data_IF_623090530823
#
_entry.id   IF_623090530823
#
_cell.length_a   1.000
_cell.length_b   1.000
_cell.length_c   1.000
_cell.angle_alpha   90.00
_cell.angle_beta   90.00
_cell.angle_gamma   90.00
#
_symmetry.space_group_name_H-M   'P 1'
#
loop_
_entity.id
_entity.type
_entity.pdbx_description
1 polymer ?
#
# COMPACT_ATOMS: atom_id res chain seq x y z
N UNK A 1 18.31 0.66 -18.21
CA UNK A 1 18.68 1.65 -18.95
C UNK A 1 16.91 2.51 -19.57
N UNK A 2 16.17 1.14 -19.54
CA UNK A 2 14.62 1.51 -20.04
C UNK A 2 14.00 2.61 -18.69
N UNK A 3 14.45 1.57 -17.31
CA UNK A 3 14.08 2.35 -16.04
C UNK A 3 13.89 3.55 -16.05
N UNK A 4 15.42 3.95 -16.18
CA UNK A 4 15.49 5.28 -15.90
C UNK A 4 15.02 6.71 -16.88
N UNK A 5 14.10 6.21 -17.78
CA UNK A 5 14.23 6.95 -19.18
C UNK A 5 12.99 7.19 -18.70
N UNK A 6 11.95 5.94 -18.22
CA UNK A 6 10.68 5.93 -17.98
C UNK A 6 10.28 6.85 -16.33
N UNK A 7 11.23 6.90 -15.83
CA UNK A 7 11.30 7.50 -14.13
C UNK A 7 11.13 9.24 -14.22
N UNK A 8 11.73 9.37 -15.47
CA UNK A 8 11.81 11.49 -15.53
C UNK A 8 10.84 11.34 -15.89
N UNK A 9 9.79 11.12 -16.94
CA UNK A 9 8.43 11.04 -17.57
C UNK A 9 7.46 11.24 -16.44
N UNK A 10 8.16 9.67 -15.64
CA UNK A 10 6.63 9.69 -14.60
C UNK A 10 6.58 10.95 -13.48
N UNK A 11 7.92 11.20 -13.22
CA UNK A 11 8.24 12.35 -12.04
C UNK A 11 7.37 13.59 -12.46
N UNK A 12 7.24 13.81 -13.80
CA UNK A 12 6.40 15.18 -13.62
C UNK A 12 4.69 14.78 -13.60
N UNK A 13 3.78 13.79 -13.87
CA UNK A 13 3.04 13.17 -13.49
C UNK A 13 3.00 12.64 -11.74
N UNK A 14 4.10 12.42 -11.34
CA UNK A 14 3.85 11.95 -9.73
C UNK A 14 4.07 13.23 -8.86
N UNK A 15 5.13 13.99 -9.46
CA UNK A 15 5.00 15.27 -8.55
C UNK A 15 4.02 16.73 -9.10
N UNK A 16 3.15 16.46 -9.88
CA UNK A 16 2.48 17.16 -10.67
C UNK A 16 0.91 16.96 -10.36
N UNK A 17 0.61 16.18 -9.84
CA UNK A 17 -0.56 15.83 -8.73
C UNK A 17 -0.93 16.24 -8.59
N UNK A 18 -2.50 16.79 -8.31
CA UNK A 18 -3.43 17.19 -7.34
C UNK A 18 -3.37 16.68 -5.77
N UNK A 19 -3.83 17.61 -5.24
CA UNK A 19 -3.50 17.12 -3.91
C UNK A 19 -1.94 17.28 -2.86
N UNK A 20 -1.45 16.24 -3.22
CA UNK A 20 -0.41 15.66 -2.85
C UNK A 20 0.49 14.84 -4.41
N UNK A 21 1.66 14.27 -3.95
CA UNK A 21 2.70 13.59 -5.29
C UNK A 21 1.94 12.11 -5.17
N UNK A 22 1.14 11.70 -6.24
CA UNK A 22 0.96 10.66 -6.76
C UNK A 22 0.71 9.94 -8.24
N UNK A 23 0.63 8.72 -8.19
CA UNK A 23 0.56 8.34 -9.75
C UNK A 23 0.02 7.29 -9.85
N UNK A 24 -0.97 6.48 -10.93
CA UNK A 24 -1.31 5.00 -11.11
C UNK A 24 -0.93 4.43 -12.23
N UNK A 25 -0.22 3.14 -12.17
CA UNK A 25 0.61 2.83 -12.93
C UNK A 25 0.29 1.03 -13.59
N UNK A 26 -0.46 0.71 -14.58
CA UNK A 26 -1.21 0.15 -15.08
C UNK A 26 -0.06 -1.07 -15.94
N UNK A 27 -0.21 -2.49 -15.52
CA UNK A 27 0.75 -3.20 -16.36
C UNK A 27 1.94 -3.00 -15.34
N UNK A 28 2.18 -2.62 -14.02
CA UNK A 28 3.70 -2.32 -13.44
C UNK A 28 4.41 -3.31 -13.70
N UNK A 29 4.30 -4.62 -13.24
CA UNK A 29 5.46 -5.67 -13.40
C UNK A 29 5.13 -6.36 -14.11
N UNK A 30 5.81 -7.45 -14.77
CA UNK A 30 5.79 -8.55 -16.05
C UNK A 30 4.76 -9.38 -15.73
N UNK A 31 3.87 -9.62 -16.70
CA UNK A 31 2.92 -10.52 -16.59
C UNK A 31 3.19 -11.97 -15.49
N UNK A 32 4.44 -12.80 -15.90
CA UNK A 32 4.57 -13.56 -15.48
C UNK A 32 4.70 -13.63 -14.06
N UNK A 33 5.40 -12.42 -13.63
CA UNK A 33 6.00 -12.11 -12.27
C UNK A 33 4.10 -12.15 -11.19
N UNK A 34 3.61 -11.13 -11.82
CA UNK A 34 2.25 -10.82 -11.11
C UNK A 34 1.55 -11.96 -11.10
N UNK A 35 1.27 -12.85 -12.31
CA UNK A 35 0.13 -13.88 -12.28
C UNK A 35 0.87 -14.80 -11.28
N UNK A 36 2.35 -15.14 -11.07
CA UNK A 36 2.30 -15.92 -10.25
C UNK A 36 1.94 -15.71 -8.50
N UNK A 37 2.62 -14.35 -8.39
CA UNK A 37 2.58 -13.67 -7.17
C UNK A 37 0.85 -13.74 -7.03
N UNK A 38 -0.24 -13.56 -8.05
CA UNK A 38 -2.04 -13.95 -7.47
C UNK A 38 -2.21 -15.03 -7.12
N UNK A 39 -1.85 -16.32 -7.87
CA UNK A 39 -1.66 -17.64 -7.86
C UNK A 39 -1.23 -17.51 -6.09
N UNK A 40 -0.17 -17.61 -5.68
CA UNK A 40 0.27 -17.73 -4.27
C UNK A 40 -0.36 -16.86 -3.59
N UNK A 41 -0.90 -15.69 -3.86
CA UNK A 41 -1.86 -15.26 -2.97
C UNK A 41 -3.23 -15.66 -2.75
N UNK A 42 -3.55 -16.04 -3.79
CA UNK A 42 -4.96 -16.82 -3.54
C UNK A 42 -4.74 -18.43 -2.75
N UNK A 43 -3.64 -19.03 -3.41
CA UNK A 43 -3.16 -20.27 -2.11
C UNK A 43 -3.18 -19.98 -0.96
N UNK A 44 -2.46 -18.87 -0.26
CA UNK A 44 -1.94 -18.32 0.86
C UNK A 44 -3.41 -18.06 1.92
N UNK A 45 -4.11 -17.33 1.31
CA UNK A 45 -5.69 -17.39 1.84
C UNK A 45 -5.85 -18.59 2.24
N UNK A 46 -6.33 -19.15 1.09
CA UNK A 46 -6.59 -20.60 1.25
C UNK A 46 -6.33 -21.42 2.78
N UNK A 47 -4.84 -21.48 2.66
CA UNK A 47 -4.24 -22.32 2.81
C UNK A 47 -3.02 -22.17 4.50
N UNK A 48 -3.66 -20.40 4.75
CA UNK A 48 -2.39 -20.02 6.09
C UNK A 48 -3.56 -20.55 7.09
N UNK A 49 -3.43 -20.65 8.11
CA UNK A 49 -3.70 -20.92 9.86
C UNK A 49 -3.94 -19.60 10.36
N UNK A 50 -4.85 -18.84 10.91
CA UNK A 50 -4.85 -18.05 11.23
C UNK A 50 -3.87 -17.29 12.29
N UNK A 51 -2.90 -18.36 13.01
CA UNK A 51 -1.86 -17.75 13.69
C UNK A 51 -0.60 -17.10 12.71
N UNK A 52 -0.74 -17.04 11.45
CA UNK A 52 0.60 -16.40 10.91
C UNK A 52 0.13 -15.26 10.28
N UNK A 53 -1.34 -14.60 11.10
CA UNK A 53 -2.13 -13.37 10.57
C UNK A 53 -1.37 -12.35 11.72
N UNK A 54 -0.48 -11.38 11.51
CA UNK A 54 -0.19 -10.80 12.21
C UNK A 54 -1.01 -9.08 12.76
N UNK A 55 -1.79 -8.44 11.72
CA UNK A 55 -2.76 -7.72 12.17
C UNK A 55 -3.83 -8.04 11.42
N UNK A 56 -5.21 -7.78 11.80
CA UNK A 56 -6.52 -7.58 11.18
C UNK A 56 -7.21 -7.53 12.55
N UNK A 57 -8.25 -6.67 12.07
CA UNK A 57 -9.22 -6.35 13.39
C UNK A 57 -9.77 -7.37 14.02
N UNK A 58 -9.74 -7.92 15.53
CA UNK A 58 -9.89 -7.96 16.09
C UNK A 58 -11.48 -7.56 15.83
N UNK A 59 -12.51 -8.07 16.64
CA UNK A 59 -14.05 -7.47 16.31
C UNK A 59 -14.12 -5.91 17.15
N UNK A 60 -12.88 -5.06 17.70
CA UNK A 60 -12.93 -4.11 18.03
C UNK A 60 -12.56 -2.90 17.79
N UNK A 61 -12.20 -2.96 16.56
CA UNK A 61 -11.50 -1.96 15.46
C UNK A 61 -12.60 -1.83 14.17
N UNK A 62 -13.65 -0.87 14.54
CA UNK A 62 -14.52 -0.07 13.71
C UNK A 62 -13.75 0.36 12.36
N UNK A 63 -12.60 0.39 12.71
CA UNK A 63 -11.72 1.30 11.58
C UNK A 63 -11.34 0.22 10.52
N UNK A 64 -10.50 -0.83 11.31
CA UNK A 64 -10.44 -2.09 10.01
C UNK A 64 -10.96 -3.61 10.30
N UNK A 65 -12.11 -3.63 9.62
CA UNK A 65 -13.00 -4.43 9.84
C UNK A 65 -12.54 -5.58 8.44
N UNK A 66 -12.29 -6.89 9.31
CA UNK A 66 -12.03 -7.82 8.57
C UNK A 66 -11.10 -8.38 7.36
N UNK A 67 -10.06 -7.18 7.76
CA UNK A 67 -8.93 -6.78 7.03
C UNK A 67 -7.37 -7.63 7.88
N UNK A 68 -6.64 -8.31 7.45
CA UNK A 68 -5.53 -9.33 7.66
C UNK A 68 -4.39 -8.91 6.96
N UNK A 69 -3.10 -9.17 7.28
CA UNK A 69 -1.89 -9.25 6.59
C UNK A 69 -0.68 -9.65 7.14
N UNK A 70 0.03 -10.17 6.22
CA UNK A 70 1.48 -10.86 6.51
C UNK A 70 2.71 -9.70 6.32
N UNK A 71 3.22 -9.56 7.23
CA UNK A 71 4.14 -8.32 6.82
C UNK A 71 5.78 -8.62 6.44
N UNK A 72 5.88 -10.47 7.30
CA UNK A 72 7.12 -10.91 7.28
C UNK A 72 7.50 -11.73 5.84
N UNK A 73 8.29 -11.58 4.93
CA UNK A 73 8.46 -12.05 3.76
C UNK A 73 8.80 -14.00 3.65
N UNK A 74 9.20 -14.37 4.64
CA UNK A 74 9.31 -15.92 4.86
C UNK A 74 8.18 -16.29 4.92
N UNK A 75 6.93 -15.95 5.84
CA UNK A 75 5.96 -16.49 5.38
C UNK A 75 4.69 -16.77 4.29
N UNK A 76 5.38 -15.66 3.30
CA UNK A 76 4.88 -15.81 2.19
C UNK A 76 5.35 -16.60 1.19
N UNK A 77 4.66 -17.10 0.14
CA UNK A 77 5.30 -18.18 -1.14
C UNK A 77 6.30 -17.15 -1.88
N UNK A 78 6.75 -17.95 -2.72
CA UNK A 78 8.15 -17.88 -3.32
C UNK A 78 8.06 -16.81 -4.39
N UNK A 79 6.61 -16.88 -5.29
CA UNK A 79 6.66 -16.17 -6.53
C UNK A 79 6.30 -14.72 -5.61
N UNK A 80 5.48 -14.23 -4.40
CA UNK A 80 5.21 -13.02 -3.77
C UNK A 80 6.69 -12.64 -2.86
N UNK A 81 7.31 -13.43 -2.54
CA UNK A 81 9.04 -13.24 -2.44
C UNK A 81 9.63 -12.99 -3.13
N UNK A 82 9.48 -13.24 -3.91
CA UNK A 82 9.93 -11.88 -5.60
C UNK A 82 9.98 -10.55 -5.72
N UNK A 83 8.41 -10.77 -5.70
CA UNK A 83 7.77 -9.38 -5.51
C UNK A 83 8.39 -8.44 -4.53
N UNK A 84 8.48 -9.14 -3.33
CA UNK A 84 8.82 -8.00 -2.26
C UNK A 84 10.31 -8.20 -2.02
N UNK A 85 11.03 -8.91 -2.93
CA UNK A 85 12.85 -8.54 -3.12
C UNK A 85 13.21 -7.83 -4.10
N UNK A 86 12.03 -7.77 -5.18
CA UNK A 86 12.38 -6.37 -6.45
C UNK A 86 12.04 -5.43 -5.50
N UNK A 87 10.83 -5.41 -5.30
CA UNK A 87 10.57 -3.92 -4.55
C UNK A 87 11.30 -3.26 -3.53
N UNK A 88 11.85 -3.86 -3.10
CA UNK A 88 12.92 -3.83 -2.11
C UNK A 88 14.72 -3.35 -2.62
N UNK A 89 14.51 -3.81 -3.66
CA UNK A 89 15.97 -3.77 -4.31
C UNK A 89 16.40 -2.47 -4.65
N UNK A 90 17.90 -2.39 -4.79
CA UNK A 90 18.50 -1.43 -5.24
C UNK A 90 18.31 -0.54 -6.16
N UNK A 91 18.10 -1.44 -7.41
CA UNK A 91 17.34 -1.04 -8.69
C UNK A 91 16.24 -0.07 -9.15
N UNK A 92 15.66 -0.95 -7.79
CA UNK A 92 14.13 -0.17 -7.57
C UNK A 92 13.49 1.23 -6.79
N UNK A 93 14.65 1.00 -6.01
CA UNK A 93 15.07 2.43 -5.14
C UNK A 93 15.33 3.77 -6.17
N UNK A 94 16.54 3.35 -6.93
CA UNK A 94 16.94 4.49 -7.87
C UNK A 94 15.43 4.54 -8.72
N UNK A 95 14.78 3.81 -9.11
CA UNK A 95 13.85 4.41 -9.73
C UNK A 95 13.07 5.59 -9.14
N UNK A 96 12.40 4.76 -7.70
CA UNK A 96 11.44 5.68 -6.98
C UNK A 96 12.71 7.37 -6.59
N UNK A 97 13.90 7.23 -6.18
CA UNK A 97 14.38 8.62 -6.18
C UNK A 97 14.09 8.99 -7.48
N UNK A 98 14.52 8.91 -8.57
CA UNK A 98 14.39 9.41 -9.45
C UNK A 98 13.15 10.01 -10.36
N UNK A 99 11.98 9.31 -9.49
CA UNK A 99 10.39 9.58 -9.54
C UNK A 99 10.37 10.63 -8.94
N UNK A 100 10.44 10.60 -7.39
CA UNK A 100 10.17 11.43 -6.05
C UNK A 100 10.93 12.62 -6.37
N UNK A 101 11.97 12.23 -6.48
CA UNK A 101 12.94 13.27 -6.10
C UNK A 101 13.58 13.67 -4.80
N UNK A 102 13.16 12.31 -4.27
CA UNK A 102 13.74 12.02 -2.65
C UNK A 102 15.15 10.89 -2.75
N UNK A 103 16.33 11.55 -2.61
CA UNK A 103 17.57 11.08 -3.13
C UNK A 103 17.81 10.05 -2.01
N UNK A 104 17.31 10.20 -0.69
CA UNK A 104 17.96 9.37 0.74
C UNK A 104 16.92 8.04 0.42
N UNK A 105 15.78 8.08 -0.25
CA UNK A 105 14.77 6.91 -0.01
C UNK A 105 15.55 5.35 0.35
N UNK A 106 14.89 4.74 1.20
CA UNK A 106 15.38 3.32 1.78
C UNK A 106 13.96 2.35 1.55
N UNK A 107 14.21 1.33 1.61
CA UNK A 107 13.24 0.23 2.06
C UNK A 107 12.97 -0.19 2.93
N UNK A 108 11.84 -0.79 3.63
CA UNK A 108 11.60 -1.33 4.87
C UNK A 108 11.49 -2.58 4.76
N UNK A 109 12.85 -3.52 4.74
CA UNK A 109 12.96 -5.39 4.39
C UNK A 109 12.17 -5.72 5.63
N UNK A 110 11.30 -5.31 6.45
CA UNK A 110 10.59 -5.89 7.70
C UNK A 110 9.00 -5.82 7.48
N UNK A 111 9.07 -5.28 6.76
CA UNK A 111 7.53 -4.99 5.76
C UNK A 111 6.62 -4.29 6.79
N UNK A 112 6.58 -3.81 8.02
CA UNK A 112 6.07 -3.31 9.29
C UNK A 112 4.87 -2.59 9.00
N UNK A 113 4.07 -3.15 9.15
CA UNK A 113 2.55 -2.88 8.88
C UNK A 113 1.92 -2.57 7.11
N UNK A 114 2.66 -3.54 6.57
CA UNK A 114 3.16 -3.27 5.07
C UNK A 114 2.78 -5.11 4.79
N UNK A 115 3.57 -5.34 3.85
CA UNK A 115 3.53 -6.54 3.11
C UNK A 115 2.15 -7.55 2.89
N UNK A 116 1.75 -8.59 2.64
CA UNK A 116 0.50 -8.68 1.96
C UNK A 116 -0.45 -8.35 2.86
N UNK A 117 -1.80 -8.14 2.07
CA UNK A 117 -3.21 -7.37 2.99
C UNK A 117 -4.02 -8.22 2.25
N UNK A 118 -5.13 -8.58 2.96
CA UNK A 118 -6.07 -9.06 2.36
C UNK A 118 -7.24 -8.87 3.28
N UNK A 119 -8.59 -8.26 2.46
CA UNK A 119 -9.86 -7.84 3.35
C UNK A 119 -10.94 -9.24 2.73
N UNK A 120 -11.84 -9.38 3.97
CA UNK A 120 -12.49 -10.35 3.06
C UNK A 120 -13.83 -9.89 3.14
N UNK A 121 -15.49 -10.42 2.57
CA UNK A 121 -16.49 -10.13 2.89
C UNK A 121 -17.00 -9.07 3.78
N UNK A 122 -17.74 -8.04 3.66
CA UNK A 122 -18.10 -6.85 4.61
C UNK A 122 -16.75 -6.01 5.16
N UNK A 123 -15.66 -6.83 4.69
CA UNK A 123 -14.60 -6.06 5.35
C UNK A 123 -14.17 -4.56 5.00
N UNK A 124 -13.18 -3.29 5.35
CA UNK A 124 -13.32 -2.39 5.39
C UNK A 124 -11.88 -1.81 5.57
N UNK A 125 -11.65 -0.42 5.27
CA UNK A 125 -9.98 0.94 6.25
C UNK A 125 -10.74 1.50 6.06
N UNK A 126 -11.37 2.10 6.88
CA UNK A 126 -11.67 3.58 7.36
C UNK A 126 -10.75 4.70 6.58
N UNK A 127 -10.75 5.97 6.13
CA UNK A 127 -10.08 6.89 5.96
C UNK A 127 -8.98 7.30 7.11
N UNK A 128 -7.72 7.58 6.53
CA UNK A 128 -6.45 7.65 7.99
C UNK A 128 -5.56 8.14 7.38
N UNK A 129 -4.55 8.62 8.02
CA UNK A 129 -3.40 9.14 7.59
C UNK A 129 -2.49 8.27 8.49
N UNK A 130 -1.49 7.37 7.82
CA UNK A 130 -0.58 6.65 8.68
C UNK A 130 0.59 6.76 8.97
N UNK A 131 0.98 6.42 10.32
CA UNK A 131 1.81 6.36 10.70
C UNK A 131 3.13 6.56 10.10
N UNK A 132 4.02 7.52 10.64
CA UNK A 132 5.32 8.51 9.65
C UNK A 132 6.44 8.64 10.06
N UNK A 133 6.71 7.41 10.82
CA UNK A 133 8.20 7.50 11.16
C UNK A 133 8.46 6.06 12.12
N UNK A 134 9.30 5.40 11.81
CA UNK A 134 10.00 4.75 12.47
C UNK A 134 11.69 4.87 12.89
N UNK A 135 11.93 4.17 14.69
CA UNK A 135 12.65 4.01 15.51
C UNK A 135 13.60 3.01 15.06
N UNK A 136 13.20 1.72 14.61
CA UNK A 136 14.40 0.56 14.42
C UNK A 136 14.57 0.22 13.15
N UNK A 137 14.47 1.06 11.70
CA UNK A 137 14.95 0.74 10.68
C UNK A 137 16.30 1.29 10.05
N UNK A 138 16.72 2.39 11.01
CA UNK A 138 18.29 2.77 10.76
C UNK A 138 18.62 3.00 12.02
N UNK A 139 20.10 3.71 12.28
CA UNK A 139 20.39 3.82 13.60
C UNK A 139 19.84 4.91 14.09
N UNK A 140 19.62 6.13 13.21
CA UNK A 140 18.74 7.36 13.24
C UNK A 140 17.16 7.07 13.05
N UNK A 141 15.95 7.99 13.60
CA UNK A 141 14.68 7.96 13.37
C UNK A 141 14.74 8.01 12.03
N UNK A 142 13.67 7.60 11.02
CA UNK A 142 13.69 7.81 9.99
C UNK A 142 12.20 7.79 9.59
N UNK A 143 12.05 8.60 8.32
CA UNK A 143 10.35 8.89 7.89
C UNK A 143 9.88 8.48 6.62
N UNK A 144 8.37 7.90 7.14
CA UNK A 144 8.11 7.31 6.10
C UNK A 144 7.45 8.46 4.93
N UNK A 145 7.58 8.07 3.99
CA UNK A 145 7.41 8.91 2.46
C UNK A 145 6.79 8.64 1.16
N UNK A 146 6.93 7.11 0.89
CA UNK A 146 6.03 6.94 -0.15
C UNK A 146 5.21 5.69 0.04
N UNK A 147 4.31 5.40 -0.21
CA UNK A 147 3.29 4.20 -0.33
C UNK A 147 3.27 3.71 -1.54
N UNK A 148 3.17 2.43 -1.84
CA UNK A 148 3.18 1.57 -2.81
C UNK A 148 2.32 0.76 -2.50
N UNK A 149 1.02 0.49 -3.36
CA UNK A 149 0.33 -0.55 -2.66
C UNK A 149 0.27 -1.34 -4.74
N UNK A 150 0.15 -2.88 -4.34
CA UNK A 150 0.45 -3.19 -6.10
C UNK A 150 -1.16 -4.19 -5.88
N UNK A 151 -2.22 -4.58 -6.62
CA UNK A 151 -2.87 -5.21 -6.58
C UNK A 151 -2.70 -6.43 -7.21
N UNK A 152 -3.62 -7.37 -6.58
CA UNK A 152 -3.23 -8.97 -6.64
C UNK A 152 -4.47 -9.79 -7.38
N UNK A 153 -5.82 -9.19 -7.38
CA UNK A 153 -7.09 -9.74 -7.89
C UNK A 153 -6.65 -9.75 -9.30
N UNK A 154 -7.07 -11.28 -9.98
CA UNK A 154 -6.80 -11.56 -11.32
C UNK A 154 -8.32 -11.00 -11.93
N UNK A 155 -9.54 -10.95 -11.19
CA UNK A 155 -11.16 -10.31 -12.19
C UNK A 155 -10.99 -9.78 -10.58
N UNK A 156 -11.87 -8.71 -10.40
CA UNK A 156 -12.76 -8.01 -9.96
C UNK A 156 -14.02 -7.00 -10.05
N UNK A 157 -15.14 -8.05 -10.06
CA UNK A 157 -16.20 -6.93 -9.80
C UNK A 157 -16.54 -5.45 -9.28
N UNK A 158 -16.30 -4.61 -10.31
CA UNK A 158 -16.03 -3.20 -9.30
C UNK A 158 -17.48 -2.89 -8.45
N UNK A 159 -18.72 -3.78 -8.97
CA UNK A 159 -19.79 -3.46 -7.80
C UNK A 159 -19.18 -3.91 -6.44
N UNK A 160 -18.42 -5.13 -6.26
CA UNK A 160 -18.01 -4.99 -4.79
C UNK A 160 -17.32 -4.69 -4.01
N UNK A 161 -16.87 -3.19 -4.43
CA UNK A 161 -16.40 -1.84 -3.61
C UNK A 161 -14.76 -2.45 -3.41
N UNK A 162 -13.79 -2.03 -2.37
CA UNK A 162 -12.87 -2.28 -2.11
C UNK A 162 -11.81 -1.20 -2.87
N UNK A 163 -12.22 -0.34 -3.33
CA UNK A 163 -11.89 0.90 -4.36
C UNK A 163 -10.56 1.34 -3.39
N UNK A 164 -9.45 2.14 -3.62
CA UNK A 164 -8.70 2.58 -2.94
C UNK A 164 -9.14 4.52 -3.26
N UNK A 165 -9.16 5.09 -2.50
CA UNK A 165 -10.13 6.35 -1.85
C UNK A 165 -8.96 7.05 -1.78
N UNK A 166 -8.22 8.40 -2.56
CA UNK A 166 -7.24 9.45 -1.98
C UNK A 166 -8.29 10.51 -1.91
N UNK A 167 -8.04 11.12 -0.14
CA UNK A 167 -8.60 12.28 0.13
C UNK A 167 -8.61 13.36 -0.21
N UNK A 168 -9.04 14.79 0.19
CA UNK A 168 -8.27 16.20 0.63
C UNK A 168 -7.71 15.96 1.23
N UNK A 169 -6.50 17.14 1.72
CA UNK A 169 -6.27 17.25 2.95
C UNK A 169 -7.11 17.48 3.88
N UNK A 170 -8.03 18.70 3.70
CA UNK A 170 -8.94 18.67 4.78
C UNK A 170 -10.18 17.93 5.03
N UNK A 171 -9.58 16.36 4.64
CA UNK A 171 -11.12 15.76 4.28
C UNK A 171 -12.19 15.79 4.18
N UNK A 172 -12.58 16.74 3.38
CA UNK A 172 -14.00 17.24 3.24
C UNK A 172 -14.14 15.84 1.81
N UNK A 173 -13.70 15.52 1.13
CA UNK A 173 -14.26 14.37 -0.31
C UNK A 173 -13.19 13.62 -0.29
N UNK A 174 -13.11 12.51 -1.34
CA UNK A 174 -12.44 11.63 -1.83
C UNK A 174 -11.87 12.52 -3.11
N UNK A 175 -10.91 13.11 -3.58
CA UNK A 175 -10.48 13.51 -4.97
C UNK A 175 -10.19 12.70 -6.09
N UNK A 176 -9.82 11.52 -5.55
CA UNK A 176 -9.65 10.15 -6.44
C UNK A 176 -9.98 8.89 -5.66
N UNK A 177 -10.57 8.01 -6.62
CA UNK A 177 -11.17 7.04 -6.43
C UNK A 177 -10.14 6.01 -7.43
N UNK A 178 -9.82 4.73 -6.73
CA UNK A 178 -8.88 4.05 -8.14
C UNK A 178 -9.32 2.34 -8.07
N UNK A 179 -9.67 1.61 -8.87
CA UNK A 179 -9.96 0.94 -9.20
C UNK A 179 -9.24 -0.62 -8.83
N UNK A 180 -9.66 -1.60 -7.58
CA UNK A 180 -8.49 -3.05 -8.01
C UNK A 180 -8.64 -3.48 -9.46
N UNK A 181 -7.54 -3.13 -9.61
CA UNK A 181 -6.91 -4.02 -11.42
C UNK A 181 -5.60 -4.89 -11.11
N UNK A 182 -5.64 -6.01 -11.63
CA UNK A 182 -4.48 -6.56 -11.33
C UNK A 182 -2.89 -6.00 -11.84
N UNK A 183 -2.38 -6.06 -11.50
CA UNK A 183 -0.66 -5.74 -11.95
C UNK A 183 -1.39 -3.55 -11.55
N UNK A 184 -1.86 -3.06 -11.32
CA UNK A 184 -1.88 -1.78 -10.93
C UNK A 184 -0.98 -1.43 -9.81
N UNK A 185 -0.34 -0.75 -9.64
CA UNK A 185 0.56 -0.20 -8.70
C UNK A 185 -0.08 1.16 -8.46
N UNK A 186 -0.37 1.48 -6.99
CA UNK A 186 -0.58 2.89 -6.48
C UNK A 186 0.63 3.41 -6.27
N UNK A 187 1.02 4.49 -6.38
CA UNK A 187 2.62 5.47 -5.42
C UNK A 187 1.60 6.30 -4.97
N UNK A 188 2.00 7.01 -3.66
CA UNK A 188 1.38 8.19 -3.52
C UNK A 188 2.06 8.85 -1.99
N UNK A 189 3.10 9.78 -2.20
CA UNK A 189 3.35 10.34 -1.06
C UNK A 189 2.41 10.45 0.20
N UNK A 190 2.92 9.92 1.78
CA UNK A 190 2.00 10.09 2.98
C UNK A 190 1.87 11.43 3.44
N UNK A 191 2.69 12.28 3.03
CA UNK A 191 2.13 13.38 3.52
C UNK A 191 1.36 14.57 3.53
N UNK A 192 0.61 14.48 4.82
CA UNK A 192 -0.92 14.98 4.12
C UNK A 192 -1.96 14.24 3.02
N UNK A 193 -1.45 12.70 3.16
CA UNK A 193 -2.50 11.98 2.27
C UNK A 193 -3.26 11.13 2.99
N UNK A 194 -4.45 11.81 3.51
CA UNK A 194 -6.01 10.46 3.39
C UNK A 194 -6.33 9.60 2.67
N UNK A 195 -6.10 8.11 2.89
CA UNK A 195 -6.46 7.53 2.22
C UNK A 195 -7.14 6.08 2.62
N UNK A 196 -8.07 4.96 1.76
CA UNK A 196 -8.71 4.09 2.71
C UNK A 196 -9.47 3.38 1.43
N UNK A 197 -9.72 2.41 1.84
CA UNK A 197 -11.67 1.95 1.43
C UNK A 197 -12.73 2.24 1.58
N UNK A 198 -13.14 2.95 2.72
CA UNK A 198 -14.06 3.14 3.88
C UNK A 198 -15.48 2.06 3.73
N UNK A 199 -15.82 1.65 2.14
CA UNK A 199 -17.16 0.78 2.35
C UNK A 199 -16.39 -0.44 2.31
N UNK A 200 -17.66 -1.35 2.96
CA UNK A 200 -17.72 -2.31 3.61
C UNK A 200 -17.25 -3.18 2.04
N UNK A 201 -16.93 -3.92 1.78
CA UNK A 201 -16.77 -5.39 0.66
C UNK A 201 -18.04 -5.90 0.12
N UNK A 202 -18.57 -6.10 -0.80
CA UNK A 202 -19.55 -6.44 -1.12
C UNK A 202 -19.29 -7.69 -2.37
N UNK A 203 -18.14 -8.57 -2.08
CA UNK A 203 -18.57 -9.57 -2.86
C UNK A 203 -18.67 -10.74 -1.89
N UNK A 204 -18.71 -12.14 -2.93
CA UNK A 204 -19.26 -13.69 -2.44
C UNK A 204 -18.36 -14.01 -1.87
N UNK A 205 -18.67 -15.03 -0.76
CA UNK A 205 -17.83 -15.53 0.21
C UNK A 205 -16.91 -16.48 -0.74
N UNK A 206 -15.86 -16.31 0.00
CA UNK A 206 -14.64 -16.90 -1.08
C UNK A 206 -13.52 -15.72 -1.62
N UNK A 207 -14.27 -14.76 -2.17
CA UNK A 207 -13.83 -13.86 -2.51
C UNK A 207 -13.50 -12.77 -1.59
N UNK A 208 -11.94 -12.18 -1.97
CA UNK A 208 -11.47 -11.16 -1.27
C UNK A 208 -10.29 -10.03 -1.61
N UNK A 209 -10.27 -9.04 -1.59
CA UNK A 209 -9.25 -8.00 -2.07
C UNK A 209 -7.87 -8.37 -1.42
N UNK A 210 -7.03 -8.76 -2.22
CA UNK A 210 -5.42 -8.62 -2.26
C UNK A 210 -4.88 -7.47 -2.47
N UNK A 211 -3.87 -7.33 -2.03
CA UNK A 211 -2.57 -6.61 -2.15
C UNK A 211 -1.15 -6.76 -1.54
N UNK A 212 -0.30 -6.20 -1.71
CA UNK A 212 0.95 -6.00 -1.61
C UNK A 212 0.91 -4.86 -1.12
N UNK A 213 1.95 -3.87 -0.04
CA UNK A 213 1.72 -2.47 0.05
C UNK A 213 3.56 -2.67 0.67
N UNK A 214 3.84 -1.67 0.39
CA UNK A 214 5.41 -1.16 0.74
C UNK A 214 5.71 0.11 0.96
N UNK A 215 6.40 0.38 1.78
CA UNK A 215 6.83 1.51 2.63
C UNK A 215 8.33 1.84 2.30
N UNK A 216 8.46 3.31 2.40
CA UNK A 216 10.03 3.98 2.04
C UNK A 216 9.81 4.70 2.48
N UNK A 217 11.03 5.03 3.49
CA UNK A 217 11.53 5.68 4.16
C UNK A 217 12.59 6.59 3.62
N UNK A 218 12.65 8.13 4.66
CA UNK A 218 13.84 8.85 4.46
C UNK A 218 14.34 9.52 5.99
N UNK A 219 15.67 10.20 5.98
CA UNK A 219 16.04 10.66 7.17
C UNK A 219 15.78 11.73 6.95
N UNK A 220 15.24 12.35 6.47
CA UNK A 220 14.33 14.28 6.16
C UNK A 220 12.98 14.24 6.89
N UNK A 221 12.92 14.98 7.90
CA UNK A 221 11.47 14.85 8.80
C UNK A 221 10.82 15.24 7.47
N UNK A 222 9.32 15.06 7.84
CA UNK A 222 8.49 15.10 7.28
C UNK A 222 8.05 17.20 7.60
N UNK A 223 7.08 17.79 6.61
CA UNK A 223 6.79 18.96 7.23
C UNK A 223 5.51 18.80 8.56
N UNK A 224 4.57 17.73 8.34
CA UNK A 224 3.51 17.58 9.08
C UNK A 224 3.61 17.23 10.35
N UNK A 225 2.47 16.59 10.93
CA UNK A 225 2.93 16.42 12.64
C UNK A 225 3.36 15.11 12.08
N UNK A 226 4.22 14.55 13.31
CA UNK A 226 4.64 13.24 13.49
C UNK A 226 3.08 12.04 13.85
N UNK A 227 3.12 11.05 13.53
CA UNK A 227 1.88 10.05 13.94
C UNK A 227 3.13 8.76 14.39
N UNK A 228 2.99 8.11 15.62
CA UNK A 228 3.28 7.05 15.84
C UNK A 228 2.45 5.55 15.60
N UNK A 229 1.36 6.02 15.12
CA UNK A 229 0.43 4.76 14.60
C UNK A 229 -0.59 5.80 13.56
N UNK A 230 -1.59 4.86 12.99
CA UNK A 230 -2.34 5.78 11.75
C UNK A 230 -3.37 6.29 13.19
N UNK A 231 -3.90 7.24 12.47
CA UNK A 231 -4.58 8.59 12.35
C UNK A 231 -6.13 8.55 12.09
N UNK A 232 -7.21 7.84 12.50
CA UNK A 232 -9.10 7.26 11.70
C UNK A 232 -9.43 8.30 11.85
N UNK A 233 -10.29 9.24 10.66
CA UNK A 233 -11.01 9.92 10.33
C UNK A 233 -12.65 9.35 10.98
N UNK A 234 -13.13 9.78 12.01
CA UNK A 234 -14.11 9.45 12.80
C UNK A 234 -14.92 10.38 12.84
N UNK A 235 -16.20 10.54 12.51
CA UNK A 235 -16.84 11.88 12.99
C UNK A 235 -16.64 12.97 12.23
N UNK A 236 -15.41 13.13 11.25
CA UNK A 236 -15.04 14.35 10.69
C UNK A 236 -13.71 15.06 11.23
N UNK A 237 -13.63 14.07 12.32
CA UNK A 237 -11.81 13.94 13.29
C UNK A 237 -11.00 13.23 12.50
N UNK A 238 -10.08 13.24 12.99
CA UNK A 238 -8.91 12.75 12.99
C UNK A 238 -8.43 12.09 14.73
N UNK A 239 -8.50 10.47 14.44
CA UNK A 239 -8.56 10.04 16.56
C UNK A 239 -7.74 8.61 16.27
#
# INVERSE_FOLDING_TARGET
>A
PKINVAAEALSQIYLGAEEFPHIVLDNFLDPTMINAAAIDAKWLVNNLETESWRFGATDDHDSQLYKRGIPNIDDMPPAMQLVCLYMNSEPFLEFLRKMSGIEDLMADPTLDGGGFHVTYPGGSLNIHHDFNYKDDLAPERVYRKINLLLYLNEEWDTNWGGNLELWKKDLSAPFKVIELIQNRAVLFNIEGAPHGHPHPLNCSTGENRRSLAFYYYSATPPSNQLYDRAMWLKNGELV
#
